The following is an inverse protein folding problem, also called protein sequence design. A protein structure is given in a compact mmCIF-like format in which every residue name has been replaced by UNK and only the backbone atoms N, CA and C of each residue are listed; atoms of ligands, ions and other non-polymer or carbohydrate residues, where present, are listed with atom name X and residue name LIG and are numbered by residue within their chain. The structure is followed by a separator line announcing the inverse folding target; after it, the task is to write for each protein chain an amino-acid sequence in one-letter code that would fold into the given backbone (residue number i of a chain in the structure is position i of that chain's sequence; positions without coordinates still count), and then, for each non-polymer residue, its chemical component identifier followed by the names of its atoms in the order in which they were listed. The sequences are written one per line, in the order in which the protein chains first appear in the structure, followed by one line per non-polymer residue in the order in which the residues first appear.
data_IF_626453015720
#
_entry.id   IF_626453015720
#
_cell.length_a   1.000
_cell.length_b   1.000
_cell.length_c   1.000
_cell.angle_alpha   90.00
_cell.angle_beta   90.00
_cell.angle_gamma   90.00
#
_symmetry.space_group_name_H-M   'P 1'
#
loop_
_entity.id
_entity.type
_entity.pdbx_description
1 polymer ?
#
# COMPACT_ATOMS: atom_id res chain seq x y z
N UNK A 1 -3.39 1.03 0.29
CA UNK A 1 -4.66 0.63 0.26
C UNK A 1 -5.11 -0.14 -0.95
N UNK A 2 -5.02 -1.58 -1.24
CA UNK A 2 -4.60 -2.15 -2.23
C UNK A 2 -5.67 -3.18 -1.99
N UNK A 3 -5.27 -4.58 -1.23
CA UNK A 3 -5.87 -5.55 -1.30
C UNK A 3 -7.69 -5.49 -0.37
N UNK A 4 -8.24 -4.75 -0.18
CA UNK A 4 -9.13 -4.66 0.83
C UNK A 4 -10.26 -3.56 -0.31
N UNK A 5 -9.98 -3.15 -1.43
CA UNK A 5 -10.73 -2.34 -2.16
C UNK A 5 -11.44 -3.10 -2.90
N UNK A 6 -12.97 -2.86 -3.34
CA UNK A 6 -13.92 -3.69 -4.25
C UNK A 6 -13.35 -3.58 -5.56
N UNK A 7 -13.43 -4.67 -6.35
CA UNK A 7 -13.28 -4.87 -6.91
C UNK A 7 -14.54 -4.24 -8.36
N UNK A 8 -15.31 -4.08 -8.07
CA UNK A 8 -16.80 -3.38 -8.61
C UNK A 8 -16.74 -1.78 -8.43
N UNK A 9 -16.13 -0.97 -7.57
CA UNK A 9 -16.70 0.19 -7.14
C UNK A 9 -15.25 0.61 -6.20
N UNK A 10 -15.32 2.08 -6.07
CA UNK A 10 -14.24 2.69 -5.20
C UNK A 10 -14.89 3.25 -3.89
N UNK A 11 -16.02 2.67 -3.65
CA UNK A 11 -16.58 2.68 -2.59
C UNK A 11 -16.34 2.13 -1.09
N UNK A 12 -15.96 2.49 -0.05
CA UNK A 12 -15.07 1.95 1.28
C UNK A 12 -16.65 0.59 1.67
N UNK A 13 -17.96 1.56 1.59
CA UNK A 13 -19.03 0.65 2.14
C UNK A 13 -19.51 -0.43 0.82
N UNK A 14 -19.10 -0.51 0.02
CA UNK A 14 -19.08 -1.78 -1.14
C UNK A 14 -17.70 -3.15 -0.91
N UNK A 15 -16.58 -2.65 0.25
CA UNK A 15 -16.04 -4.00 0.65
C UNK A 15 -16.49 -4.40 1.91
N UNK A 16 -16.50 -6.09 2.53
CA UNK A 16 -16.78 -6.43 3.57
C UNK A 16 -16.44 -5.80 5.03
N UNK A 17 -17.19 -5.94 5.93
CA UNK A 17 -17.35 -5.44 7.21
C UNK A 17 -15.73 -5.37 7.45
N UNK A 18 -15.23 -6.52 7.69
CA UNK A 18 -14.04 -6.63 7.93
C UNK A 18 -12.80 -5.23 7.36
N UNK A 19 -12.74 -5.47 5.73
CA UNK A 19 -12.34 -4.97 4.78
C UNK A 19 -12.60 -3.09 5.25
N UNK A 20 -13.85 -2.90 5.35
CA UNK A 20 -13.95 -1.48 5.58
C UNK A 20 -13.59 -0.96 7.23
N UNK A 21 -13.13 -1.88 8.24
CA UNK A 21 -13.23 -1.51 9.77
C UNK A 21 -11.37 -1.64 9.48
N UNK A 22 -11.05 -2.28 8.17
CA UNK A 22 -9.41 -2.01 8.39
C UNK A 22 -8.87 -0.70 7.84
N UNK A 23 -9.64 -0.50 6.54
CA UNK A 23 -9.17 0.68 5.64
C UNK A 23 -9.09 1.86 6.34
N UNK A 24 -11.16 1.77 7.36
CA UNK A 24 -10.78 3.45 8.09
C UNK A 24 -10.01 3.07 9.14
N UNK A 25 -9.69 2.11 9.79
CA UNK A 25 -8.42 2.23 10.90
C UNK A 25 -6.90 2.56 10.19
N UNK A 26 -6.65 2.11 8.99
CA UNK A 26 -5.36 2.81 7.87
C UNK A 26 -5.62 4.18 7.98
N UNK A 27 -6.76 4.74 7.67
CA UNK A 27 -6.87 6.02 6.93
C UNK A 27 -6.51 6.89 8.38
N UNK A 28 -6.93 6.77 9.68
CA UNK A 28 -6.83 7.57 10.61
C UNK A 28 -5.63 7.01 11.53
N UNK A 29 -5.05 6.02 11.30
CA UNK A 29 -3.73 5.80 11.94
C UNK A 29 -2.66 6.57 10.72
N UNK A 30 -2.70 6.73 9.87
CA UNK A 30 -2.09 7.78 8.60
C UNK A 30 -2.50 9.00 9.17
N UNK A 31 -3.42 9.49 9.12
CA UNK A 31 -3.56 11.21 9.41
C UNK A 31 -3.21 10.69 10.71
N UNK A 32 -3.18 10.29 11.74
CA UNK A 32 -2.76 10.87 13.64
C UNK A 32 -1.34 10.42 13.34
N UNK A 33 -0.45 10.08 12.85
CA UNK A 33 1.14 10.00 13.02
C UNK A 33 1.89 10.22 11.58
N UNK A 34 0.58 11.72 10.76
CA UNK A 34 1.16 11.82 9.54
C UNK A 34 2.08 11.22 8.31
N UNK A 35 1.86 10.03 8.23
CA UNK A 35 2.12 9.32 7.26
C UNK A 35 1.17 9.50 5.32
N UNK A 36 1.82 10.13 4.61
CA UNK A 36 1.12 10.25 3.73
C UNK A 36 0.23 8.48 3.36
N UNK A 37 -1.08 9.02 3.01
CA UNK A 37 -1.82 7.75 2.48
C UNK A 37 -2.80 7.97 1.10
N UNK A 38 -1.95 6.60 0.34
CA UNK A 38 -2.77 6.91 -1.51
C UNK A 38 -4.43 6.06 -0.93
N UNK A 39 -5.15 6.55 -0.49
CA UNK A 39 -6.48 6.34 -0.20
C UNK A 39 -6.98 6.09 -1.46
N UNK A 40 -8.23 5.58 -1.29
CA UNK A 40 -9.32 5.00 -2.24
C UNK A 40 -9.49 5.79 -3.47
N UNK A 41 -9.80 7.46 -3.15
CA UNK A 41 -9.57 8.78 -4.33
C UNK A 41 -8.40 9.01 -4.51
N UNK A 42 -7.73 8.93 -3.91
CA UNK A 42 -6.01 9.25 -4.67
C UNK A 42 -5.70 8.84 -5.79
N UNK A 43 -5.00 10.10 -6.70
CA UNK A 43 -5.17 9.58 -8.10
C UNK A 43 -4.00 8.50 -8.50
N UNK A 44 -2.98 8.57 -7.80
CA UNK A 44 -1.92 7.38 -7.54
C UNK A 44 -2.18 6.16 -7.17
N UNK A 45 -3.62 5.94 -6.68
CA UNK A 45 -4.17 5.09 -5.96
C UNK A 45 -3.37 3.55 -6.83
N UNK A 46 -3.12 2.83 -6.08
CA UNK A 46 -2.88 1.14 -6.99
C UNK A 46 -2.35 0.13 -6.36
N UNK A 47 -1.87 -1.06 -6.69
CA UNK A 47 -1.31 -2.05 -5.79
C UNK A 47 0.13 -1.46 -5.73
N UNK A 48 0.44 -1.65 -4.44
CA UNK A 48 2.14 -1.16 -3.79
C UNK A 48 2.99 -1.39 -4.55
N UNK A 49 3.26 -2.68 -4.38
CA UNK A 49 4.45 -2.80 -5.74
C UNK A 49 4.38 -2.41 -7.01
N UNK A 50 3.33 -1.63 -7.75
CA UNK A 50 3.45 -1.16 -9.39
C UNK A 50 3.39 0.29 -8.69
N UNK A 51 2.74 0.91 -7.95
CA UNK A 51 2.71 2.50 -7.50
C UNK A 51 3.97 3.07 -7.02
N UNK A 52 4.70 1.73 -6.13
CA UNK A 52 5.97 2.32 -5.59
C UNK A 52 6.77 2.64 -7.12
N UNK A 53 7.30 1.48 -7.76
CA UNK A 53 8.48 2.13 -8.78
C UNK A 53 7.72 3.83 -9.49
N UNK A 54 6.68 3.82 -9.80
CA UNK A 54 5.64 4.44 -10.87
C UNK A 54 5.96 6.19 -10.22
N UNK A 55 5.65 6.10 -8.59
CA UNK A 55 5.80 7.43 -8.23
C UNK A 55 7.61 7.58 -7.91
N UNK A 56 8.86 7.19 -8.15
CA UNK A 56 9.38 7.11 -7.83
C UNK A 56 9.86 6.59 -6.47
N UNK A 57 8.63 6.27 -5.58
CA UNK A 57 9.54 6.09 -4.11
C UNK A 57 10.69 4.50 -4.29
N UNK A 58 11.17 3.71 -5.21
CA UNK A 58 11.48 2.79 -5.49
C UNK A 58 13.21 3.25 -6.45
N UNK A 59 14.08 3.32 -5.72
CA UNK A 59 15.46 3.72 -6.57
C UNK A 59 16.61 2.38 -6.07
N UNK A 60 17.16 2.85 -7.47
CA UNK A 60 18.37 1.77 -7.08
C UNK A 60 19.31 2.32 -6.04
N UNK A 61 19.57 0.92 -5.41
CA UNK A 61 20.71 1.17 -3.98
C UNK A 61 19.36 1.00 -2.57
N UNK A 62 18.08 1.10 -2.53
CA UNK A 62 17.58 1.55 -1.74
C UNK A 62 17.33 -0.02 -0.64
N UNK A 63 17.31 0.13 0.69
CA UNK A 63 16.45 -0.91 1.61
C UNK A 63 15.22 -0.95 1.54
N UNK A 64 13.99 -1.71 1.00
CA UNK A 64 13.10 -1.63 0.92
C UNK A 64 12.54 -2.89 1.92
N UNK A 65 11.72 -2.48 2.47
CA UNK A 65 10.56 -3.11 3.75
C UNK A 65 9.19 -2.72 3.79
N UNK A 66 8.47 -4.31 3.20
CA UNK A 66 6.90 -3.76 3.08
C UNK A 66 6.19 -5.05 4.14
N UNK A 67 4.77 -4.78 4.57
CA UNK A 67 4.23 -5.93 4.91
C UNK A 67 3.92 -6.67 3.96
N UNK A 68 4.10 -7.02 3.01
CA UNK A 68 3.61 -7.86 1.80
C UNK A 68 5.06 -8.59 1.71
N UNK A 69 4.50 -9.99 1.18
CA UNK A 69 5.17 -11.24 0.91
C UNK A 69 5.84 -11.39 -0.78
N UNK A 70 5.36 -10.17 -1.55
CA UNK A 70 5.77 -10.04 -2.75
C UNK A 70 7.05 -8.58 -3.24
N UNK A 71 7.44 -8.23 -1.96
CA UNK A 71 7.80 -6.55 -1.58
C UNK A 71 9.38 -7.16 -2.49
N UNK A 72 9.59 -8.34 -2.74
CA UNK A 72 11.01 -8.70 -3.32
C UNK A 72 10.68 -8.23 -4.86
N UNK A 73 9.30 -7.83 -5.47
CA UNK A 73 9.16 -7.08 -6.69
C UNK A 73 10.22 -5.62 -6.80
N UNK A 74 10.64 -5.12 -6.22
CA UNK A 74 11.36 -3.66 -5.84
C UNK A 74 13.06 -4.28 -6.12
N UNK A 75 13.33 -5.39 -6.53
CA UNK A 75 14.83 -5.64 -6.58
C UNK A 75 14.81 -5.17 -8.02
N UNK A 76 13.78 -5.94 -8.99
CA UNK A 76 13.85 -5.51 -10.44
C UNK A 76 14.62 -3.78 -10.75
N UNK A 77 15.05 -2.95 -9.27
CA UNK A 77 15.28 -1.79 -9.96
C UNK A 77 16.54 -1.86 -8.72
N UNK A 78 17.37 -2.67 -8.41
CA UNK A 78 18.38 -3.24 -7.89
C UNK A 78 18.58 -2.17 -6.43
N UNK A 79 17.28 -2.47 -5.68
CA UNK A 79 16.69 -2.13 -4.32
C UNK A 79 17.11 -3.45 -4.01
N UNK A 80 17.53 -3.88 -2.65
CA UNK A 80 17.52 -5.08 -1.46
C UNK A 80 16.21 -4.69 -0.80
N UNK A 81 15.29 -5.75 -1.67
CA UNK A 81 14.42 -5.86 -0.65
C UNK A 81 13.23 -7.31 -0.11
N UNK A 82 12.43 -6.62 0.46
CA UNK A 82 11.60 -7.94 1.73
C UNK A 82 10.81 -7.75 1.98
N UNK A 83 10.02 -8.58 2.13
CA UNK A 83 8.37 -8.82 3.23
C UNK A 83 8.74 -9.11 4.52
N UNK A 84 8.26 -8.05 5.29
CA UNK A 84 8.41 -8.04 6.81
C UNK A 84 6.79 -8.79 7.46
N UNK A 85 6.86 -8.94 8.43
CA UNK A 85 5.41 -9.96 9.07
C UNK A 85 4.79 -8.33 9.66
N UNK A 86 3.58 -7.80 10.02
CA UNK A 86 3.12 -7.62 11.02
C UNK A 86 3.00 -7.95 12.18
N UNK A 87 3.53 -6.87 13.42
CA UNK A 87 3.31 -7.50 14.65
C UNK A 87 1.84 -7.41 15.32
#
# INVERSE_FOLDING_TARGET
MDHNVSTQTKDINASGEMARIQMQELIKNCKEFGVELYDLNHPFQGIVHVMGPEQGVTLPGMTIVCGDSHTATHGAFGALAFGIGTL
#
